data_IF_533969546510
#
_entry.id   IF_533969546510
#
_cell.length_a   1.000
_cell.length_b   1.000
_cell.length_c   1.000
_cell.angle_alpha   90.00
_cell.angle_beta   90.00
_cell.angle_gamma   90.00
#
_symmetry.space_group_name_H-M   'P 1'
#
loop_
_entity.id
_entity.type
_entity.pdbx_description
1 polymer ?
#
# COMPACT_ATOMS: atom_id res chain seq x y z
N UNK A 1 30.09 16.26 2.37
CA UNK A 1 29.78 14.51 3.17
C UNK A 1 29.91 14.55 4.63
N UNK A 2 30.73 14.78 5.56
CA UNK A 2 30.02 14.44 6.85
C UNK A 2 28.99 14.98 6.99
N UNK A 3 28.19 16.05 6.55
CA UNK A 3 27.08 16.71 6.95
C UNK A 3 25.91 15.38 6.36
N UNK A 4 26.73 15.14 5.18
CA UNK A 4 25.23 13.99 4.38
C UNK A 4 25.64 12.94 5.17
N UNK A 5 26.57 12.51 5.88
CA UNK A 5 26.74 11.03 6.93
C UNK A 5 26.07 11.07 8.18
N UNK A 6 26.13 12.56 8.82
CA UNK A 6 25.44 12.77 9.68
C UNK A 6 23.81 12.77 9.56
N UNK A 7 23.18 13.13 8.05
CA UNK A 7 22.03 13.68 7.75
C UNK A 7 21.28 11.98 8.02
N UNK A 8 22.21 11.24 7.01
CA UNK A 8 21.25 9.66 6.77
C UNK A 8 21.67 9.00 8.09
N UNK A 9 22.66 8.55 8.54
CA UNK A 9 22.30 8.52 10.02
C UNK A 9 21.34 8.17 10.87
N UNK A 10 21.22 9.98 10.83
CA UNK A 10 19.58 10.27 11.56
C UNK A 10 18.40 9.68 10.95
N UNK A 11 18.45 9.45 9.97
CA UNK A 11 17.36 9.58 8.74
C UNK A 11 17.02 7.93 8.40
N UNK A 12 17.53 7.78 8.08
CA UNK A 12 17.58 5.88 7.63
C UNK A 12 18.07 4.84 8.90
N UNK A 13 16.52 4.74 9.05
CA UNK A 13 16.75 3.50 10.33
C UNK A 13 16.56 2.13 9.54
N UNK A 14 17.37 1.16 10.09
CA UNK A 14 17.54 -0.31 9.49
C UNK A 14 15.94 -0.52 9.88
N UNK A 15 15.68 -0.96 8.54
CA UNK A 15 14.68 -1.62 8.32
C UNK A 15 14.58 -3.08 6.91
N UNK A 16 14.08 -4.05 6.63
CA UNK A 16 14.11 -5.20 5.87
C UNK A 16 14.70 -4.30 4.57
N UNK A 17 14.59 -3.07 4.24
CA UNK A 17 15.22 -2.30 3.40
C UNK A 17 16.52 -1.32 3.44
N UNK A 18 16.71 -1.13 4.68
CA UNK A 18 17.75 -0.35 4.96
C UNK A 18 18.80 -0.88 6.22
N UNK A 19 19.41 -1.64 5.98
CA UNK A 19 20.41 -2.96 6.99
C UNK A 19 22.11 -2.48 6.58
N UNK A 20 21.99 -1.21 5.87
CA UNK A 20 23.35 -0.69 5.51
C UNK A 20 23.60 -0.07 6.28
N UNK A 21 25.38 0.01 6.30
CA UNK A 21 26.11 0.95 7.10
C UNK A 21 26.16 2.02 6.04
N UNK A 22 26.32 3.34 6.45
CA UNK A 22 26.55 4.43 5.50
C UNK A 22 27.90 4.47 5.37
N UNK A 23 28.59 4.89 4.54
CA UNK A 23 29.86 5.25 4.45
C UNK A 23 30.48 5.14 2.59
N UNK A 24 31.63 5.96 2.54
CA UNK A 24 32.78 6.10 1.50
C UNK A 24 33.33 5.49 1.38
N UNK A 25 33.79 4.76 -0.03
CA UNK A 25 34.68 4.21 -0.38
C UNK A 25 35.30 4.19 -1.84
N UNK A 26 36.33 4.35 -2.34
CA UNK A 26 36.77 4.39 -3.36
C UNK A 26 36.11 3.28 -4.60
N UNK A 27 35.53 3.43 -5.52
CA UNK A 27 35.20 2.57 -6.72
C UNK A 27 36.42 1.94 -7.75
N UNK A 28 37.35 2.42 -7.80
CA UNK A 28 38.55 1.85 -8.24
C UNK A 28 38.91 0.90 -7.72
N UNK A 29 38.92 0.43 -6.21
CA UNK A 29 39.35 -0.68 -5.61
C UNK A 29 37.81 -1.71 -4.93
N UNK A 30 36.94 -1.66 -5.44
CA UNK A 30 36.12 -2.72 -5.12
C UNK A 30 34.98 -2.75 -5.96
N UNK A 31 34.82 -3.72 -6.50
CA UNK A 31 33.92 -4.30 -8.13
C UNK A 31 32.43 -4.40 -7.08
N UNK A 32 32.36 -4.38 -5.83
CA UNK A 32 30.33 -4.21 -5.62
C UNK A 32 29.97 -3.04 -5.74
N UNK A 33 30.96 -1.70 -5.56
CA UNK A 33 30.89 -0.24 -5.51
C UNK A 33 30.93 0.22 -6.78
N UNK A 34 31.54 -0.32 -8.10
CA UNK A 34 31.86 -0.55 -9.57
C UNK A 34 30.68 -0.71 -9.73
N UNK A 35 30.06 -2.00 -9.54
CA UNK A 35 28.56 -2.20 -9.85
C UNK A 35 27.71 -1.23 -9.67
N UNK A 36 27.77 -0.67 -7.93
CA UNK A 36 26.48 0.29 -7.28
C UNK A 36 26.65 1.48 -8.42
N UNK A 37 27.83 1.66 -8.81
CA UNK A 37 28.23 2.88 -9.72
C UNK A 37 27.37 3.05 -10.71
N UNK A 38 27.64 1.79 -11.57
CA UNK A 38 27.07 1.17 -12.94
C UNK A 38 25.22 1.25 -12.94
N UNK A 39 24.83 0.94 -11.43
CA UNK A 39 22.99 0.54 -11.37
C UNK A 39 22.74 2.04 -11.19
N UNK A 40 23.56 2.66 -10.19
CA UNK A 40 22.99 4.27 -9.94
C UNK A 40 23.00 5.26 -10.62
N UNK A 41 24.46 5.44 -12.00
CA UNK A 41 24.55 6.23 -12.71
C UNK A 41 23.98 5.82 -14.07
N UNK A 42 23.56 4.52 -14.28
CA UNK A 42 22.22 4.10 -14.80
C UNK A 42 21.06 4.82 -14.73
N UNK A 43 20.47 4.75 -13.30
CA UNK A 43 19.05 5.18 -13.13
C UNK A 43 19.17 6.60 -12.94
N UNK A 44 20.37 7.37 -12.92
CA UNK A 44 20.69 8.83 -12.47
C UNK A 44 20.38 9.64 -13.65
N UNK A 45 20.83 9.16 -15.13
CA UNK A 45 20.10 9.65 -16.31
C UNK A 45 19.04 9.15 -16.50
N UNK A 46 18.13 8.77 -15.44
CA UNK A 46 16.85 9.15 -16.09
C UNK A 46 16.26 10.22 -15.39
N UNK A 47 16.41 10.41 -13.81
CA UNK A 47 15.95 11.70 -13.63
C UNK A 47 16.51 13.09 -13.65
N UNK A 48 17.71 13.36 -14.65
CA UNK A 48 18.53 14.45 -15.42
C UNK A 48 17.85 14.66 -16.32
N UNK A 49 16.73 15.25 -16.72
CA UNK A 49 16.45 15.05 -18.28
C UNK A 49 17.36 16.17 -19.40
N UNK A 50 18.83 16.39 -18.81
CA UNK A 50 20.19 16.89 -19.43
C UNK A 50 20.77 15.49 -19.96
N UNK A 51 21.07 14.54 -19.48
CA UNK A 51 21.35 13.11 -19.12
C UNK A 51 20.55 12.22 -19.57
N UNK A 52 19.19 12.29 -20.55
CA UNK A 52 18.59 11.61 -20.96
C UNK A 52 19.41 10.89 -22.18
N UNK A 53 19.17 9.51 -22.27
CA UNK A 53 19.72 9.01 -23.58
C UNK A 53 19.44 7.87 -23.89
N UNK A 54 18.82 7.75 -25.48
CA UNK A 54 17.44 6.61 -26.01
C UNK A 54 18.14 5.43 -25.18
N UNK A 55 19.20 5.05 -24.80
CA UNK A 55 19.33 3.42 -24.47
C UNK A 55 19.46 3.25 -23.19
N UNK A 56 18.77 4.81 -22.35
CA UNK A 56 18.42 4.36 -20.92
C UNK A 56 17.00 3.74 -20.78
N UNK A 57 16.03 4.06 -21.44
CA UNK A 57 14.98 3.03 -21.84
C UNK A 57 15.27 1.56 -21.62
N UNK A 58 16.10 0.99 -22.28
CA UNK A 58 16.79 -0.27 -22.51
C UNK A 58 17.45 -0.81 -21.56
N UNK A 59 18.30 -0.27 -21.05
CA UNK A 59 19.13 -0.73 -20.04
C UNK A 59 18.13 -0.57 -18.66
N UNK A 60 16.94 0.67 -18.20
CA UNK A 60 15.85 0.24 -17.09
C UNK A 60 15.11 -0.35 -17.70
N UNK A 61 14.69 -0.68 -18.45
CA UNK A 61 14.00 -2.06 -18.24
C UNK A 61 14.12 -3.38 -18.02
N UNK A 62 15.77 -3.54 -17.89
CA UNK A 62 16.41 -5.00 -17.39
C UNK A 62 16.50 -4.60 -15.81
N UNK A 63 16.84 -3.53 -15.21
CA UNK A 63 17.18 -3.47 -13.62
C UNK A 63 15.90 -3.04 -13.09
N UNK A 64 14.63 -2.79 -13.89
CA UNK A 64 12.83 -2.49 -13.24
C UNK A 64 13.13 -3.59 -12.60
N UNK A 65 13.02 -5.07 -13.77
CA UNK A 65 12.47 -6.41 -13.18
C UNK A 65 13.40 -7.06 -11.51
N UNK A 66 14.57 -6.11 -11.22
CA UNK A 66 15.17 -6.12 -10.15
C UNK A 66 15.30 -4.67 -8.98
N UNK A 67 14.98 -3.71 -9.00
CA UNK A 67 14.69 -2.54 -8.41
C UNK A 67 13.08 -3.15 -7.21
N UNK A 68 13.86 -3.11 -6.31
CA UNK A 68 12.90 -3.37 -4.94
C UNK A 68 11.76 -2.40 -4.94
N UNK A 69 12.66 -1.33 -4.60
CA UNK A 69 12.24 0.30 -4.28
C UNK A 69 13.07 1.57 -4.84
N UNK A 70 12.87 2.40 -4.94
CA UNK A 70 13.13 3.74 -5.36
C UNK A 70 12.67 4.49 -4.14
N UNK A 71 13.40 5.54 -3.38
CA UNK A 71 13.03 6.17 -2.54
C UNK A 71 13.39 7.83 -2.51
N UNK A 72 12.45 8.57 -3.01
CA UNK A 72 12.63 10.34 -3.36
C UNK A 72 12.35 10.82 -2.30
N UNK A 73 13.74 11.57 -2.35
CA UNK A 73 13.56 13.10 -1.43
C UNK A 73 13.72 14.17 -2.08
N UNK A 74 12.87 15.44 -1.13
CA UNK A 74 12.05 15.17 0.06
C UNK A 74 11.00 14.57 0.01
N UNK A 75 10.55 14.17 0.77
CA UNK A 75 8.75 12.78 0.83
C UNK A 75 7.71 14.03 0.86
N UNK A 76 7.17 14.32 -0.38
CA UNK A 76 6.40 15.23 -0.68
C UNK A 76 5.54 14.78 -1.28
N UNK A 77 4.02 14.95 -0.94
CA UNK A 77 2.50 14.73 -2.44
C UNK A 77 3.04 15.17 -3.67
N UNK A 78 3.25 16.58 -2.95
CA UNK A 78 3.31 17.73 -4.62
C UNK A 78 3.82 16.56 -5.64
N UNK A 79 5.50 15.72 -5.21
CA UNK A 79 6.35 14.97 -6.32
C UNK A 79 4.91 14.45 -6.99
N UNK A 80 4.34 13.72 -6.23
CA UNK A 80 3.24 12.47 -7.13
C UNK A 80 2.22 13.44 -8.44
N UNK A 81 2.21 14.68 -7.73
CA UNK A 81 1.39 15.30 -8.30
C UNK A 81 1.74 15.97 -9.53
N UNK A 82 3.17 16.52 -9.74
CA UNK A 82 4.18 16.84 -10.59
C UNK A 82 4.21 15.29 -11.75
N UNK A 83 4.47 14.69 -10.97
CA UNK A 83 5.02 12.93 -11.66
C UNK A 83 3.40 12.84 -12.97
N UNK A 84 2.29 12.98 -12.26
CA UNK A 84 0.78 12.67 -12.67
C UNK A 84 0.75 13.43 -13.69
N UNK A 85 1.03 14.79 -13.36
CA UNK A 85 0.69 16.01 -14.65
C UNK A 85 1.29 15.55 -15.25
N UNK A 86 2.41 15.39 -15.21
CA UNK A 86 3.67 15.04 -16.59
C UNK A 86 3.05 13.09 -17.15
N UNK A 87 2.11 12.79 -16.89
CA UNK A 87 1.30 11.79 -17.43
C UNK A 87 0.32 11.71 -18.17
N UNK A 88 -0.20 10.75 -19.21
CA UNK A 88 -1.04 11.44 -20.06
C UNK A 88 -2.30 11.97 -19.73
N UNK A 89 -2.84 13.37 -19.95
CA UNK A 89 -4.15 14.02 -19.49
C UNK A 89 -5.21 13.57 -19.36
N UNK A 90 -5.47 12.18 -19.25
CA UNK A 90 -6.38 11.28 -19.21
C UNK A 90 -6.46 10.71 -17.92
N UNK A 91 -5.39 10.62 -17.32
CA UNK A 91 -5.50 10.41 -15.57
C UNK A 91 -6.47 11.35 -14.77
N UNK A 92 -7.75 10.82 -14.24
CA UNK A 92 -8.08 11.42 -13.47
C UNK A 92 -7.79 11.51 -12.26
N UNK A 93 -7.19 12.82 -11.85
CA UNK A 93 -6.39 12.82 -10.15
C UNK A 93 -6.84 13.90 -9.35
N UNK A 94 -7.63 13.70 -8.14
CA UNK A 94 -8.02 14.86 -7.69
C UNK A 94 -7.29 14.76 -6.39
N UNK A 95 -6.63 16.10 -6.26
CA UNK A 95 -5.33 16.91 -5.29
C UNK A 95 -5.82 16.57 -3.98
N UNK A 96 -7.30 16.37 -3.69
CA UNK A 96 -7.31 16.64 -1.90
C UNK A 96 -7.10 14.96 -1.84
N UNK A 97 -7.73 13.80 -2.50
CA UNK A 97 -7.72 12.40 -1.86
C UNK A 97 -6.37 11.95 -2.50
N UNK A 98 -5.79 12.54 -3.32
CA UNK A 98 -3.81 12.24 -3.57
C UNK A 98 -3.34 12.28 -2.62
N UNK A 99 -3.40 13.80 -1.81
CA UNK A 99 -2.74 14.71 -1.00
C UNK A 99 -3.10 13.68 0.35
N UNK A 100 -4.50 13.13 0.96
CA UNK A 100 -4.56 12.60 2.05
C UNK A 100 -4.47 11.25 2.00
N UNK A 101 -4.50 10.58 1.00
CA UNK A 101 -3.57 8.94 1.02
C UNK A 101 -2.42 9.05 1.07
N UNK A 102 -1.21 9.75 0.39
CA UNK A 102 -0.21 9.99 0.45
C UNK A 102 0.38 10.72 2.03
N UNK A 103 -0.26 11.73 2.04
CA UNK A 103 0.00 12.06 3.87
C UNK A 103 -0.21 11.24 5.35
N UNK A 104 -1.29 10.27 5.18
CA UNK A 104 -1.74 9.82 5.88
C UNK A 104 -1.04 8.05 5.63
N UNK A 105 -0.01 8.13 4.81
CA UNK A 105 0.56 6.87 4.60
C UNK A 105 2.28 6.98 5.39
N UNK A 106 2.26 8.94 4.27
CA UNK A 106 3.87 9.35 5.10
C UNK A 106 3.55 9.00 7.24
N UNK A 107 2.72 9.99 7.10
CA UNK A 107 2.66 9.96 8.68
C UNK A 107 2.63 9.08 9.60
N UNK A 108 1.86 7.70 9.33
CA UNK A 108 2.08 6.22 9.63
C UNK A 108 2.90 5.87 9.50
N UNK A 109 4.24 6.13 8.24
CA UNK A 109 5.55 5.78 8.30
C UNK A 109 6.43 6.13 9.73
N UNK A 110 6.32 7.24 9.33
CA UNK A 110 7.25 8.34 10.17
C UNK A 110 6.91 8.27 12.01
N UNK A 111 5.42 8.20 12.33
CA UNK A 111 4.93 7.50 14.10
C UNK A 111 5.57 5.71 14.25
N UNK A 112 5.59 5.21 13.34
CA UNK A 112 6.00 3.74 13.62
C UNK A 112 7.15 3.44 12.77
N UNK A 113 8.12 4.16 12.65
CA UNK A 113 9.90 4.03 11.80
C UNK A 113 10.55 3.70 12.85
N UNK A 114 10.20 3.65 14.53
CA UNK A 114 10.85 2.66 15.34
C UNK A 114 10.77 1.71 16.01
N UNK A 115 9.03 1.18 14.97
CA UNK A 115 9.04 -0.03 15.93
C UNK A 115 9.54 -1.34 16.03
N UNK A 116 9.80 -1.78 16.65
CA UNK A 116 10.48 -3.07 16.61
C UNK A 116 9.27 -4.44 15.92
N UNK A 117 7.70 -4.30 16.37
CA UNK A 117 7.61 -5.13 16.39
C UNK A 117 7.47 -5.66 14.35
N UNK A 118 7.53 -6.70 14.29
CA UNK A 118 7.09 -7.24 13.17
C UNK A 118 6.14 -7.27 12.02
N UNK A 119 4.81 -6.93 13.08
CA UNK A 119 3.88 -6.82 12.31
C UNK A 119 3.27 -5.34 12.00
N UNK A 120 4.49 -4.37 12.66
CA UNK A 120 4.42 -3.04 11.96
C UNK A 120 5.41 -2.44 11.39
N UNK A 121 6.66 -3.29 11.03
CA UNK A 121 7.38 -3.10 10.27
C UNK A 121 6.75 -4.10 8.92
N UNK A 122 6.12 -5.04 8.76
CA UNK A 122 5.71 -5.62 7.68
C UNK A 122 4.11 -4.24 7.04
N UNK A 123 3.46 -3.77 7.67
CA UNK A 123 2.89 -3.07 7.19
C UNK A 123 3.25 -1.36 6.71
N UNK A 124 4.79 -0.85 7.27
CA UNK A 124 5.23 -0.23 6.96
C UNK A 124 6.44 -0.40 5.74
N UNK A 125 6.48 -1.76 5.02
CA UNK A 125 6.95 -2.23 4.13
C UNK A 125 6.11 -2.05 2.40
N UNK A 126 4.65 -2.86 3.54
CA UNK A 126 3.48 -2.22 2.07
C UNK A 126 3.15 -1.06 1.84
N UNK A 127 3.04 0.13 2.63
CA UNK A 127 3.14 1.18 2.44
C UNK A 127 3.94 1.90 1.77
N UNK A 128 5.11 1.32 1.73
CA UNK A 128 6.45 2.22 1.02
C UNK A 128 6.10 1.16 -0.59
N UNK A 129 6.23 0.00 -0.53
CA UNK A 129 6.12 -0.31 -2.28
C UNK A 129 4.66 0.59 -2.43
N UNK A 130 3.17 0.55 -1.53
CA UNK A 130 2.44 1.42 -2.44
C UNK A 130 2.80 2.89 -3.31
N UNK A 131 3.83 3.76 -2.06
CA UNK A 131 4.21 4.97 -2.42
C UNK A 131 4.60 4.83 -3.78
N UNK A 132 5.65 3.70 -3.51
CA UNK A 132 6.39 3.53 -4.98
C UNK A 132 5.69 2.93 -6.04
N UNK A 133 4.48 2.45 -6.17
CA UNK A 133 4.26 2.13 -7.21
C UNK A 133 2.83 2.88 -7.48
N UNK A 134 2.62 4.11 -6.99
CA UNK A 134 1.59 5.03 -7.17
C UNK A 134 2.66 5.87 -7.89
N UNK A 135 3.98 6.01 -7.70
CA UNK A 135 4.60 6.81 -8.87
C UNK A 135 4.82 6.37 -10.00
N UNK A 136 5.52 5.11 -10.02
CA UNK A 136 5.97 4.01 -11.66
C UNK A 136 4.55 4.19 -12.18
N UNK A 137 3.04 3.86 -11.65
CA UNK A 137 1.93 3.67 -12.51
C UNK A 137 0.34 3.28 -11.40
N UNK A 138 0.43 5.12 -11.59
CA UNK A 138 -0.48 5.49 -10.19
C UNK A 138 -2.16 5.36 -10.68
N UNK A 139 -2.52 4.64 -11.76
CA UNK A 139 -3.62 4.28 -11.98
C UNK A 139 -4.08 2.51 -11.81
N UNK A 140 -2.39 2.22 -11.57
CA UNK A 140 -2.56 0.22 -12.08
C UNK A 140 -3.07 -0.22 -10.39
N UNK A 141 -3.51 -1.45 -10.03
CA UNK A 141 -3.55 -2.15 -8.88
C UNK A 141 -2.42 -3.31 -9.22
N UNK A 142 -1.83 -3.81 -7.44
CA UNK A 142 -1.15 -4.51 -8.07
C UNK A 142 -2.02 -5.64 -7.00
N UNK A 143 -1.80 -6.87 -7.25
CA UNK A 143 -2.65 -8.34 -7.00
C UNK A 143 -1.47 -8.51 -6.11
N UNK A 144 -2.67 -9.32 -4.82
CA UNK A 144 -1.89 -9.86 -3.59
C UNK A 144 -0.70 -10.39 -3.79
N UNK A 145 -0.91 -11.38 -5.10
CA UNK A 145 0.09 -12.67 -5.24
C UNK A 145 1.79 -11.47 -5.01
N UNK A 146 1.86 -10.53 -6.81
CA UNK A 146 2.93 -9.72 -6.29
C UNK A 146 3.39 -8.54 -5.44
N UNK A 147 2.27 -8.68 -4.39
CA UNK A 147 2.65 -7.84 -3.23
C UNK A 147 3.24 -8.65 -2.16
N UNK A 148 2.64 -10.02 -2.03
CA UNK A 148 3.31 -10.87 -1.21
C UNK A 148 4.90 -11.33 -2.13
N UNK A 149 4.98 -11.66 -3.27
CA UNK A 149 6.60 -11.95 -3.98
C UNK A 149 7.26 -10.97 -3.32
N UNK A 150 6.94 -9.22 -3.63
CA UNK A 150 7.49 -8.78 -2.95
C UNK A 150 8.20 -8.21 -1.59
N UNK A 151 7.44 -8.73 -0.97
CA UNK A 151 7.39 -8.47 0.56
C UNK A 151 8.10 -9.66 1.28
N UNK A 152 7.88 -10.97 0.55
CA UNK A 152 8.97 -12.14 0.89
C UNK A 152 10.21 -12.40 0.12
N UNK A 153 10.89 -11.29 -0.86
CA UNK A 153 11.84 -11.51 -1.87
C UNK A 153 12.88 -11.83 -0.68
N UNK A 154 13.16 -11.31 0.80
CA UNK A 154 13.74 -11.47 1.67
C UNK A 154 13.92 -11.92 2.85
N UNK A 155 12.73 -12.63 2.86
CA UNK A 155 12.04 -13.20 3.95
C UNK A 155 12.20 -14.61 4.21
N UNK A 156 13.32 -15.18 5.38
CA UNK A 156 13.11 -16.37 5.79
C UNK A 156 11.77 -17.40 5.66
N UNK A 157 10.72 -16.26 6.75
CA UNK A 157 9.85 -16.71 7.06
C UNK A 157 8.55 -15.62 6.30
N UNK A 158 8.00 -16.88 5.35
CA UNK A 158 7.19 -15.78 4.24
C UNK A 158 5.63 -15.71 4.74
N UNK A 159 5.19 -14.40 4.62
CA UNK A 159 4.05 -13.67 5.09
C UNK A 159 3.11 -14.58 3.97
N UNK A 160 1.94 -15.31 4.66
CA UNK A 160 0.58 -15.85 4.06
C UNK A 160 -0.58 -14.75 3.83
N UNK A 161 -1.32 -14.97 2.39
CA UNK A 161 -1.96 -14.50 2.55
C UNK A 161 -3.11 -13.86 3.34
N UNK A 162 -3.75 -14.81 4.35
CA UNK A 162 -4.61 -14.59 4.97
C UNK A 162 -4.11 -13.56 6.15
N UNK A 163 -2.68 -13.82 6.78
CA UNK A 163 -1.87 -13.10 7.56
C UNK A 163 -1.57 -11.62 7.19
N UNK A 164 -1.58 -11.47 5.68
CA UNK A 164 -1.83 -9.91 4.83
C UNK A 164 -2.79 -9.22 4.66
N UNK A 165 -4.08 -9.83 4.90
CA UNK A 165 -5.30 -9.29 4.94
C UNK A 165 -5.99 -9.16 6.42
N UNK A 166 -5.69 -10.05 7.30
CA UNK A 166 -6.20 -9.43 8.46
C UNK A 166 -4.97 -8.70 9.48
N UNK A 167 -3.77 -9.03 9.03
CA UNK A 167 -2.73 -7.91 9.84
C UNK A 167 -2.52 -6.73 9.27
N UNK A 168 -2.20 -7.09 8.20
CA UNK A 168 -1.23 -5.65 7.74
C UNK A 168 -2.78 -5.07 6.87
N UNK A 169 -3.42 -5.75 5.95
CA UNK A 169 -4.15 -4.04 5.36
C UNK A 169 -5.23 -4.07 6.36
N UNK A 170 -6.14 -5.02 6.77
CA UNK A 170 -7.37 -4.53 7.42
C UNK A 170 -6.64 -3.49 8.72
N UNK A 171 -5.78 -3.96 9.52
CA UNK A 171 -5.34 -3.09 10.49
C UNK A 171 -4.66 -1.67 10.12
N UNK A 172 -4.49 -1.11 8.61
CA UNK A 172 -3.94 -0.04 8.41
C UNK A 172 -4.93 0.77 8.39
N UNK A 173 -6.47 -0.18 7.51
CA UNK A 173 -7.92 0.59 8.00
C UNK A 173 -8.44 0.78 8.66
N UNK A 174 -8.31 0.00 9.16
CA UNK A 174 -8.66 0.13 11.36
C UNK A 174 -8.22 1.39 11.40
N UNK A 175 -6.88 1.97 11.34
CA UNK A 175 -6.33 3.08 11.61
C UNK A 175 -6.27 4.99 11.04
N UNK A 176 -7.19 4.36 9.88
CA UNK A 176 -7.81 5.02 8.90
C UNK A 176 -6.79 5.45 7.66
N UNK A 177 -6.41 4.53 7.64
CA UNK A 177 -5.14 4.95 5.80
C UNK A 177 -5.82 4.49 4.96
N UNK A 178 -6.04 5.25 3.78
CA UNK A 178 -6.96 5.41 2.74
C UNK A 178 -6.10 4.27 1.42
N UNK A 179 -6.36 2.78 1.77
CA UNK A 179 -6.28 1.79 0.57
C UNK A 179 -7.35 1.39 -0.54
N UNK A 180 -6.96 1.84 -1.86
CA UNK A 180 -8.61 1.30 -2.58
C UNK A 180 -7.96 0.16 -2.50
N UNK A 181 -9.38 -1.21 -2.05
CA UNK A 181 -9.61 -2.66 -3.14
C UNK A 181 -10.36 -2.73 -4.01
N UNK A 182 -9.83 -3.19 -4.99
CA UNK A 182 -11.06 -3.52 -5.75
C UNK A 182 -10.77 -5.42 -6.03
N UNK A 183 -11.21 -6.14 -6.98
CA UNK A 183 -10.90 -6.87 -7.35
C UNK A 183 -9.97 -7.38 -8.06
N UNK A 184 -9.16 -6.59 -8.93
CA UNK A 184 -7.52 -5.90 -9.08
C UNK A 184 -6.48 -6.12 -8.24
N UNK A 185 -6.76 -6.14 -7.10
CA UNK A 185 -5.69 -5.60 -5.79
C UNK A 185 -6.07 -3.94 -5.40
N UNK A 186 -4.81 -4.18 -4.85
CA UNK A 186 -4.30 -2.86 -4.20
C UNK A 186 -3.77 -1.94 -4.40
N UNK A 187 -4.14 -0.74 -3.98
CA UNK A 187 -3.60 0.85 -4.28
C UNK A 187 -3.79 2.11 -3.66
N UNK A 188 -3.12 3.28 -3.13
CA UNK A 188 -3.04 3.95 -2.69
C UNK A 188 -4.25 5.21 -3.80
N UNK A 189 -5.51 5.61 -3.70
CA UNK A 189 -6.22 5.83 -4.14
C UNK A 189 -5.82 7.61 -4.50
N UNK A 190 -6.43 7.78 -5.83
CA UNK A 190 -5.80 8.86 -6.68
C UNK A 190 -7.10 10.05 -6.97
N UNK A 191 -8.04 9.30 -7.23
CA UNK A 191 -9.32 9.92 -7.65
C UNK A 191 -10.79 9.46 -6.70
N UNK A 192 -11.94 9.71 -7.15
CA UNK A 192 -12.99 9.68 -6.49
C UNK A 192 -13.40 7.99 -6.48
N UNK A 193 -13.05 7.72 -8.00
CA UNK A 193 -13.57 6.03 -8.35
C UNK A 193 -12.88 4.90 -7.89
N UNK A 194 -11.78 5.30 -7.58
CA UNK A 194 -10.47 4.41 -6.72
C UNK A 194 -11.45 4.43 -5.46
N UNK A 195 -12.15 5.04 -4.85
CA UNK A 195 -13.12 5.21 -3.57
C UNK A 195 -14.30 4.60 -3.13
N UNK A 196 -15.33 4.63 -4.76
CA UNK A 196 -16.07 4.13 -5.04
C UNK A 196 -16.36 2.45 -5.08
N UNK A 197 -14.48 2.07 -6.17
CA UNK A 197 -14.72 0.51 -6.57
C UNK A 197 -14.31 -0.06 -5.40
N UNK A 198 -14.27 0.35 -3.65
CA UNK A 198 -13.08 0.52 -2.84
C UNK A 198 -15.11 0.07 -1.89
N UNK A 199 -15.90 0.94 -2.24
CA UNK A 199 -17.50 0.83 -1.23
C UNK A 199 -17.87 -0.09 -2.23
N UNK A 200 -17.67 -0.35 -3.11
CA UNK A 200 -18.50 -1.23 -4.41
C UNK A 200 -18.31 -2.78 -3.72
N UNK A 201 -16.92 -2.79 -3.61
CA UNK A 201 -16.40 -3.96 -3.30
C UNK A 201 -16.84 -4.79 -2.12
N UNK A 202 -16.97 -3.28 -0.73
CA UNK A 202 -17.69 -3.81 0.42
C UNK A 202 -19.09 -4.06 0.16
N UNK A 203 -19.89 -3.49 -0.50
CA UNK A 203 -21.16 -3.53 -0.75
C UNK A 203 -21.79 -4.63 -1.19
N UNK A 204 -21.14 -5.43 -2.07
CA UNK A 204 -21.67 -6.77 -3.03
C UNK A 204 -20.79 -7.69 -1.77
N UNK A 205 -20.21 -7.40 -0.98
CA UNK A 205 -20.20 -8.31 0.40
C UNK A 205 -21.13 -8.66 1.25
N UNK A 206 -21.60 -7.13 1.98
CA UNK A 206 -22.07 -6.94 3.31
C UNK A 206 -23.39 -6.99 3.09
N UNK A 207 -24.08 -6.69 1.52
CA UNK A 207 -25.55 -6.92 1.02
C UNK A 207 -26.14 -8.72 1.31
N UNK A 208 -25.26 -9.58 0.70
CA UNK A 208 -25.43 -10.80 1.06
C UNK A 208 -24.84 -11.33 2.13
N UNK A 209 -23.94 -10.43 3.01
CA UNK A 209 -23.88 -11.41 4.36
C UNK A 209 -25.12 -10.74 5.14
N UNK A 210 -25.98 -10.01 5.30
CA UNK A 210 -27.05 -9.19 6.38
C UNK A 210 -28.29 -9.94 5.39
N UNK A 211 -28.24 -10.16 4.03
CA UNK A 211 -29.54 -11.18 3.62
C UNK A 211 -29.49 -12.31 3.78
N UNK A 212 -28.67 -12.86 4.38
CA UNK A 212 -28.24 -14.75 4.95
C UNK A 212 -28.32 -14.74 5.96
N UNK A 213 -28.15 -13.86 7.17
CA UNK A 213 -28.18 -13.33 8.40
C UNK A 213 -29.65 -13.38 8.75
N UNK A 214 -30.80 -12.01 7.78
CA UNK A 214 -31.73 -12.38 7.58
C UNK A 214 -32.92 -13.74 7.46
N UNK A 215 -32.23 -14.29 6.53
CA UNK A 215 -32.92 -15.50 5.93
C UNK A 215 -33.11 -16.60 7.32
N UNK A 216 -31.72 -16.93 7.98
CA UNK A 216 -31.45 -17.15 8.78
C UNK A 216 -32.59 -17.05 10.35
N UNK A 217 -32.21 -15.75 10.39
CA UNK A 217 -33.30 -15.67 11.50
C UNK A 217 -35.07 -15.56 10.95
N UNK A 218 -35.61 -15.25 10.22
CA UNK A 218 -36.58 -15.38 9.79
C UNK A 218 -36.86 -17.20 9.50
N UNK A 219 -36.09 -17.90 9.31
CA UNK A 219 -36.76 -18.93 9.39
C UNK A 219 -36.75 -19.81 10.88
N UNK A 220 -36.27 -19.43 11.84
CA UNK A 220 -35.82 -19.93 13.30
C UNK A 220 -37.26 -19.56 13.59
N UNK A 221 -37.00 -17.98 13.59
CA UNK A 221 -38.77 -17.20 13.91
C UNK A 221 -40.05 -17.54 13.93
N UNK A 222 -40.15 -18.49 12.00
CA UNK A 222 -41.02 -19.22 11.45
C UNK A 222 -41.26 -20.40 12.29
N UNK A 223 -40.11 -21.50 12.78
CA UNK A 223 -40.48 -22.57 12.74
C UNK A 223 -40.78 -22.57 14.21
N UNK A 224 -40.13 -21.34 15.12
CA UNK A 224 -40.94 -21.21 16.60
C UNK A 224 -41.89 -20.99 17.26
N UNK A 225 -42.54 -20.41 16.04
CA UNK A 225 -43.21 -19.36 16.31
C UNK A 225 -42.89 -18.02 17.02
N UNK A 226 -42.33 -17.28 17.20
CA UNK A 226 -41.70 -16.14 17.31
C UNK A 226 -40.86 -16.52 18.71
N UNK A 227 -40.90 -17.81 19.57
CA UNK A 227 -40.32 -17.73 21.09
C UNK A 227 -38.73 -17.96 20.64
N UNK A 228 -38.04 -17.88 19.20
CA UNK A 228 -35.97 -18.17 19.45
C UNK A 228 -36.23 -17.24 18.39
N UNK A 229 -35.11 -15.98 18.95
CA UNK A 229 -34.68 -15.19 17.86
C UNK A 229 -33.42 -15.08 18.38
N UNK A 230 -32.78 -15.73 17.13
CA UNK A 230 -31.17 -15.74 17.04
C UNK A 230 -30.35 -14.91 17.56
N UNK A 231 -30.66 -13.57 17.31
CA UNK A 231 -29.97 -12.05 17.30
C UNK A 231 -30.17 -11.63 18.56
N UNK A 232 -31.20 -12.46 19.63
CA UNK A 232 -31.56 -11.51 20.74
C UNK A 232 -30.09 -11.53 21.94
N UNK A 233 -29.10 -12.48 21.83
CA UNK A 233 -28.37 -11.78 23.06
C UNK A 233 -27.28 -10.64 22.46
N UNK A 234 -27.11 -10.22 23.71
CA UNK A 234 -26.85 -8.84 23.19
C UNK A 234 -25.22 -8.27 22.72
N UNK A 235 -24.84 -9.82 22.44
CA UNK A 235 -23.21 -9.28 21.82
C UNK A 235 -23.47 -8.98 19.97
N UNK A 236 -24.67 -9.52 19.75
CA UNK A 236 -25.21 -9.51 18.57
C UNK A 236 -26.09 -8.48 17.91
N UNK A 237 -26.42 -7.13 19.16
CA UNK A 237 -26.87 -6.40 19.06
C UNK A 237 -27.03 -5.46 17.60
N UNK A 238 -25.86 -4.84 17.69
CA UNK A 238 -25.22 -4.63 15.99
C UNK A 238 -25.68 -5.20 14.78
N UNK A 239 -25.61 -6.77 14.76
CA UNK A 239 -26.21 -7.01 14.06
C UNK A 239 -27.18 -7.04 13.73
N UNK A 240 -28.43 -7.14 14.84
CA UNK A 240 -29.63 -6.85 14.83
C UNK A 240 -30.56 -5.38 14.24
N UNK A 241 -29.56 -4.42 14.60
CA UNK A 241 -30.11 -3.34 14.22
C UNK A 241 -29.50 -3.28 12.61
N UNK A 242 -28.82 -3.83 12.09
CA UNK A 242 -28.62 -3.58 10.42
C UNK A 242 -29.19 -4.54 9.53
N UNK A 243 -29.70 -5.74 10.63
CA UNK A 243 -31.06 -6.63 9.63
C UNK A 243 -31.86 -5.44 9.54
N UNK A 244 -32.47 -5.46 10.77
CA UNK A 244 -33.82 -4.24 11.02
C UNK A 244 -33.98 -3.61 10.14
N UNK A 245 -33.09 -2.61 9.88
CA UNK A 245 -32.73 -1.49 9.04
C UNK A 245 -32.82 -1.70 7.67
N UNK A 246 -32.35 -2.99 7.15
CA UNK A 246 -32.07 -3.55 6.00
C UNK A 246 -33.90 -3.99 5.32
N UNK A 247 -34.43 -4.54 6.42
CA UNK A 247 -36.22 -4.60 5.99
C UNK A 247 -36.44 -3.78 5.62
N UNK A 248 -36.31 -2.10 6.37
CA UNK A 248 -37.29 -1.17 5.69
C UNK A 248 -36.88 -0.09 4.65
N UNK A 249 -36.07 -1.12 3.67
CA UNK A 249 -35.81 -0.17 2.43
C UNK A 249 -36.25 -0.94 1.40
N UNK A 250 -36.99 -1.90 1.43
CA UNK A 250 -37.38 -3.09 0.13
C UNK A 250 -38.84 -2.67 0.07
#
# INVERSE_FOLDING_TARGET
MEEFKRYVNRKSIPDLFNHSSFGFNNSKLNVLIQLADLVAGTIAKGYDTSQLTEEYKTFYKILEKRIIRIEHWPKDYRNYFVDLSKMDKNVRCDEVILKQAVNLAYQYIDKNSYSEENDEKDRIDLLKLLLYKLRENPTKYIITEDILENLNAIRHKKIKTHYFRSNIVSKLRDQGLLIASSSKGYKLPICIEDLYEFVNLQSVTIHPMIQRITKCRDQILLATNNEVDILDKTEYEGIKKMVELSKGLG
#
